data_IF_048542505121
#
_entry.id   IF_048542505121
#
_cell.length_a   1.000
_cell.length_b   1.000
_cell.length_c   1.000
_cell.angle_alpha   90.00
_cell.angle_beta   90.00
_cell.angle_gamma   90.00
#
_symmetry.space_group_name_H-M   'P 1'
#
loop_
_entity.id
_entity.type
_entity.pdbx_description
1 polymer ?
#
# COMPACT_ATOMS: atom_id res chain seq x y z
N UNK A 1 44.82 -80.95 -5.45
CA UNK A 1 44.10 -80.68 -6.31
C UNK A 1 43.25 -79.48 -5.08
N UNK A 2 42.80 -78.93 -5.67
CA UNK A 2 41.60 -77.60 -5.41
C UNK A 2 42.15 -76.78 -4.95
N UNK A 3 42.51 -75.49 -5.74
CA UNK A 3 42.11 -74.06 -5.61
C UNK A 3 40.92 -73.66 -5.09
N UNK A 4 40.06 -73.14 -4.24
CA UNK A 4 39.01 -72.56 -3.90
C UNK A 4 39.24 -71.09 -4.18
N UNK A 5 38.29 -70.48 -5.21
CA UNK A 5 37.91 -69.31 -5.34
C UNK A 5 37.53 -68.31 -4.44
N UNK A 6 37.75 -67.36 -3.82
CA UNK A 6 37.81 -66.27 -3.30
C UNK A 6 37.22 -64.99 -4.30
N UNK A 7 35.22 -65.19 -4.83
CA UNK A 7 34.82 -64.12 -5.33
C UNK A 7 34.91 -62.73 -4.15
N UNK A 8 35.32 -61.93 -4.42
CA UNK A 8 35.12 -60.51 -3.62
C UNK A 8 33.74 -60.05 -4.70
N UNK A 9 32.61 -59.87 -4.19
CA UNK A 9 31.46 -59.14 -4.95
C UNK A 9 31.55 -57.64 -3.85
N UNK A 10 32.06 -56.80 -5.08
CA UNK A 10 31.86 -55.03 -4.86
C UNK A 10 30.47 -54.53 -4.98
N UNK A 11 29.47 -54.79 -3.79
CA UNK A 11 28.56 -54.21 -3.82
C UNK A 11 29.09 -52.82 -3.69
N UNK A 12 28.25 -52.38 -5.44
CA UNK A 12 28.19 -50.97 -5.41
C UNK A 12 26.90 -50.59 -4.70
N UNK A 13 27.07 -50.31 -3.73
CA UNK A 13 25.89 -49.47 -2.85
C UNK A 13 25.83 -48.11 -3.45
N UNK A 14 25.03 -47.92 -4.85
CA UNK A 14 24.44 -46.47 -5.67
C UNK A 14 23.42 -46.55 -4.10
N UNK A 15 23.84 -45.27 -3.78
CA UNK A 15 23.11 -44.48 -2.84
C UNK A 15 21.50 -44.19 -3.26
N UNK A 16 20.61 -44.95 -3.15
CA UNK A 16 19.58 -44.26 -3.53
C UNK A 16 18.92 -43.29 -2.19
N UNK A 17 19.62 -41.46 -3.33
CA UNK A 17 19.33 -40.79 -1.77
C UNK A 17 17.74 -40.95 -2.05
N UNK A 18 16.86 -41.12 -0.93
CA UNK A 18 15.62 -41.47 -0.35
C UNK A 18 15.26 -39.45 -0.77
N UNK A 19 14.60 -39.61 -2.00
CA UNK A 19 14.18 -38.15 -2.38
C UNK A 19 12.93 -37.60 -1.31
N UNK A 20 13.57 -36.69 -0.37
CA UNK A 20 12.95 -36.29 0.87
C UNK A 20 11.83 -35.40 0.66
N UNK A 21 10.11 -35.69 0.87
CA UNK A 21 9.71 -34.03 0.55
C UNK A 21 9.78 -33.29 1.13
N UNK A 22 9.96 -32.24 -0.04
CA UNK A 22 9.22 -30.63 1.04
C UNK A 22 8.88 -29.92 0.47
N UNK A 23 8.04 -29.62 1.79
CA UNK A 23 6.86 -28.72 2.16
C UNK A 23 7.39 -27.42 1.98
N UNK A 24 6.53 -26.45 1.57
CA UNK A 24 6.93 -24.62 1.05
C UNK A 24 5.60 -24.39 1.82
N UNK A 25 6.21 -23.34 3.25
CA UNK A 25 5.10 -22.32 3.79
C UNK A 25 5.37 -20.77 3.46
N UNK A 26 4.24 -20.15 3.03
CA UNK A 26 4.68 -18.88 3.12
C UNK A 26 5.06 -17.61 4.88
N UNK A 27 5.89 -16.84 4.91
CA UNK A 27 5.81 -15.92 5.62
C UNK A 27 6.04 -14.75 5.74
N UNK A 28 5.25 -13.73 6.25
CA UNK A 28 5.40 -12.49 6.11
C UNK A 28 5.90 -11.61 6.52
N UNK A 29 6.69 -10.57 6.55
CA UNK A 29 7.45 -9.56 7.44
C UNK A 29 7.41 -8.74 6.92
N UNK A 30 7.32 -7.70 8.20
CA UNK A 30 6.97 -6.25 7.21
C UNK A 30 8.51 -5.63 7.35
N UNK A 31 8.62 -4.64 6.48
CA UNK A 31 9.46 -3.68 5.99
C UNK A 31 8.97 -2.68 5.46
N UNK A 32 9.79 -1.48 5.86
CA UNK A 32 9.15 -0.22 5.19
C UNK A 32 10.55 0.29 4.11
N UNK A 33 10.20 0.94 3.14
CA UNK A 33 11.01 1.42 1.90
C UNK A 33 10.52 3.25 1.49
N UNK A 34 10.77 3.93 1.12
CA UNK A 34 10.53 5.04 0.75
C UNK A 34 9.86 4.83 -1.00
N UNK A 35 8.48 5.49 -1.17
CA UNK A 35 7.92 5.41 -2.67
C UNK A 35 8.65 6.61 -3.38
N UNK A 36 8.79 6.41 -4.81
CA UNK A 36 9.30 7.25 -5.43
C UNK A 36 8.38 8.17 -6.52
N UNK A 37 8.48 9.41 -6.31
CA UNK A 37 7.08 10.09 -7.44
C UNK A 37 7.23 9.75 -8.39
N UNK A 38 5.90 9.41 -9.12
CA UNK A 38 5.79 9.44 -10.36
C UNK A 38 6.20 10.09 -11.51
N UNK A 39 6.32 11.79 -11.29
CA UNK A 39 6.40 12.80 -11.57
C UNK A 39 7.49 13.70 -11.08
N UNK A 40 8.80 13.57 -10.64
CA UNK A 40 9.61 14.18 -10.12
C UNK A 40 9.33 15.55 -9.96
N UNK A 41 9.49 16.78 -9.33
CA UNK A 41 10.32 17.79 -9.22
C UNK A 41 11.21 18.01 -9.36
N UNK A 42 11.73 19.27 -10.05
CA UNK A 42 13.43 19.34 -9.66
C UNK A 42 14.05 19.03 -8.45
N UNK A 43 15.42 18.11 -8.13
CA UNK A 43 15.76 17.66 -7.31
C UNK A 43 16.36 19.37 -6.32
N UNK A 44 16.00 20.26 -6.62
CA UNK A 44 16.92 21.42 -5.84
C UNK A 44 15.27 21.46 -5.12
N UNK A 45 14.39 21.72 -5.17
CA UNK A 45 12.88 22.10 -5.21
C UNK A 45 12.59 21.56 -3.80
N UNK A 46 12.37 22.02 -2.52
CA UNK A 46 12.02 20.97 -1.18
C UNK A 46 10.96 21.62 -0.22
N UNK A 47 9.91 22.63 -0.70
CA UNK A 47 9.12 23.61 0.16
C UNK A 47 8.13 23.61 -0.66
N UNK A 48 7.07 23.58 -0.14
CA UNK A 48 5.63 23.41 -0.75
C UNK A 48 4.66 24.65 0.38
N UNK A 49 3.76 25.32 -0.41
CA UNK A 49 2.80 25.81 0.52
C UNK A 49 1.21 25.26 0.27
N UNK A 50 0.45 25.76 0.90
CA UNK A 50 -0.77 25.12 0.40
C UNK A 50 -2.19 26.53 0.98
N UNK A 51 -2.94 26.74 -0.45
CA UNK A 51 -3.99 27.86 -0.41
C UNK A 51 -4.98 27.12 0.05
N UNK A 52 -6.08 27.10 0.90
CA UNK A 52 -7.60 26.24 1.34
C UNK A 52 -8.81 27.48 0.93
N UNK A 53 -9.67 27.27 -0.41
CA UNK A 53 -10.64 28.54 -0.25
C UNK A 53 -11.46 27.72 -0.27
N UNK A 54 -12.19 28.08 1.38
CA UNK A 54 -13.76 27.27 1.98
C UNK A 54 -14.71 28.52 1.65
N UNK A 55 -15.99 27.96 1.70
CA UNK A 55 -17.55 28.58 1.62
C UNK A 55 -17.84 28.64 2.87
N UNK A 56 -18.67 29.52 3.39
CA UNK A 56 -19.48 29.50 5.04
C UNK A 56 -19.56 28.33 5.11
N UNK A 57 -21.16 27.52 4.17
CA UNK A 57 -21.37 26.95 4.38
C UNK A 57 -20.39 25.54 4.72
N UNK A 58 -18.95 25.80 4.48
CA UNK A 58 -18.09 24.92 4.61
C UNK A 58 -17.25 25.01 5.94
N UNK A 59 -16.55 26.72 6.23
CA UNK A 59 -16.01 26.97 6.94
C UNK A 59 -16.67 26.82 8.82
N UNK A 60 -17.78 26.52 8.94
CA UNK A 60 -18.85 26.21 10.24
C UNK A 60 -18.35 25.06 10.56
N UNK A 61 -17.70 24.38 9.67
CA UNK A 61 -17.72 22.65 9.98
C UNK A 61 -16.29 22.73 10.46
N UNK A 62 -15.11 23.03 9.49
CA UNK A 62 -13.82 23.19 9.32
C UNK A 62 -13.42 24.57 8.76
N UNK A 63 -12.37 24.76 9.60
CA UNK A 63 -11.81 25.93 9.02
C UNK A 63 -10.63 25.64 7.76
N UNK A 64 -10.09 26.91 7.36
CA UNK A 64 -9.70 26.85 6.24
C UNK A 64 -7.77 26.10 6.28
N UNK A 65 -7.26 26.65 7.60
CA UNK A 65 -6.70 26.47 8.17
C UNK A 65 -5.90 25.22 8.84
N UNK A 66 -7.26 24.50 9.13
CA UNK A 66 -7.38 22.88 9.95
C UNK A 66 -7.48 21.97 8.30
N UNK A 67 -7.95 22.70 7.66
CA UNK A 67 -8.24 21.51 5.96
C UNK A 67 -6.31 22.05 5.64
N UNK A 68 -6.02 23.10 5.23
CA UNK A 68 -4.33 23.33 4.93
C UNK A 68 -3.48 23.02 5.95
N UNK A 69 -3.46 22.60 6.76
CA UNK A 69 -2.60 21.88 7.84
C UNK A 69 -2.47 20.52 7.85
N UNK A 70 -3.85 19.87 7.23
CA UNK A 70 -3.89 18.44 6.92
C UNK A 70 -3.26 17.78 5.46
N UNK A 71 -3.37 18.64 4.22
CA UNK A 71 -2.84 18.47 3.47
C UNK A 71 -1.05 18.41 3.50
N UNK A 72 -0.57 17.48 3.10
CA UNK A 72 0.88 16.65 3.47
C UNK A 72 1.42 16.78 2.60
N UNK A 73 2.14 16.98 1.92
CA UNK A 73 3.63 16.29 0.87
C UNK A 73 4.50 15.98 1.34
N UNK A 74 4.19 14.55 1.58
CA UNK A 74 5.90 14.10 2.24
C UNK A 74 7.13 13.97 1.42
N UNK A 75 7.91 14.28 2.46
CA UNK A 75 9.52 14.49 2.28
C UNK A 75 9.64 15.97 1.54
N UNK A 76 8.78 16.52 1.66
CA UNK A 76 9.14 17.71 1.36
C UNK A 76 8.56 18.77 2.53
N UNK A 77 9.00 20.20 2.61
CA UNK A 77 8.79 21.37 3.91
C UNK A 77 7.95 22.14 3.89
N UNK A 78 6.88 22.29 4.53
CA UNK A 78 5.74 23.21 4.31
C UNK A 78 6.46 24.28 5.02
N UNK A 79 5.24 25.20 4.08
CA UNK A 79 6.02 26.94 4.67
C UNK A 79 4.53 27.97 3.95
N UNK A 80 4.63 28.59 4.60
CA UNK A 80 3.61 29.72 5.17
C UNK A 80 2.97 30.55 3.74
N UNK A 81 3.98 30.52 2.41
CA UNK A 81 4.12 30.98 1.61
C UNK A 81 5.31 30.71 0.51
N UNK A 82 5.32 30.69 -0.57
CA UNK A 82 6.28 31.00 -1.48
C UNK A 82 7.29 29.96 -1.60
N UNK A 83 6.46 28.30 -1.55
CA UNK A 83 6.95 27.45 -1.77
C UNK A 83 7.35 27.03 -2.97
N UNK A 84 8.47 25.97 -3.54
CA UNK A 84 8.45 26.16 -4.82
C UNK A 84 7.27 25.47 -5.62
N UNK A 85 6.13 24.72 -4.89
CA UNK A 85 5.55 23.65 -5.03
C UNK A 85 4.10 24.62 -4.35
N UNK A 86 3.05 25.40 -5.28
CA UNK A 86 2.14 25.97 -4.70
C UNK A 86 0.96 25.68 -4.60
N UNK A 87 0.01 24.56 -3.68
CA UNK A 87 -1.12 23.90 -4.17
C UNK A 87 -2.74 25.03 -3.71
N UNK A 88 -3.14 24.61 -4.64
CA UNK A 88 -4.91 25.84 -3.96
C UNK A 88 -5.73 24.61 -3.78
N UNK A 89 -6.86 24.52 -3.08
CA UNK A 89 -7.45 23.37 -2.80
C UNK A 89 -9.23 24.24 -2.79
N UNK A 90 -10.00 24.48 -3.59
CA UNK A 90 -10.98 25.11 -3.78
C UNK A 90 -12.68 23.99 -3.32
N UNK A 91 -13.08 24.30 -2.84
CA UNK A 91 -14.10 24.10 -2.16
C UNK A 91 -15.75 25.01 -2.75
N UNK A 92 -16.77 24.08 -3.38
CA UNK A 92 -17.96 24.35 -3.45
C UNK A 92 -18.70 24.63 -2.14
N UNK A 93 -20.17 25.40 -2.66
CA UNK A 93 -20.66 25.44 -1.34
C UNK A 93 -21.98 24.06 -1.30
N UNK A 94 -21.85 24.02 0.17
CA UNK A 94 -23.23 22.99 0.29
C UNK A 94 -24.17 23.42 0.02
N UNK A 95 -24.97 22.63 -1.32
CA UNK A 95 -25.91 22.68 -1.61
C UNK A 95 -27.32 21.87 -1.35
N UNK A 96 -28.48 22.32 -0.55
CA UNK A 96 -29.96 21.33 -0.58
C UNK A 96 -30.32 21.50 -1.69
N UNK A 97 -31.26 20.47 -2.46
CA UNK A 97 -31.71 20.22 -3.47
C UNK A 97 -33.02 19.54 -3.32
N UNK A 98 -33.54 19.94 -2.58
CA UNK A 98 -35.26 19.33 -2.21
C UNK A 98 -35.25 18.41 -0.98
N UNK A 99 -36.32 18.21 -0.31
CA UNK A 99 -36.63 17.53 0.60
C UNK A 99 -37.45 16.45 0.57
N UNK A 100 -37.47 15.36 0.43
CA UNK A 100 -38.85 14.59 0.16
C UNK A 100 -39.21 13.54 2.15
N UNK A 101 -40.63 13.32 1.67
CA UNK A 101 -40.60 12.14 3.43
C UNK A 101 -41.27 10.66 3.12
N UNK A 102 -40.75 10.04 2.81
CA UNK A 102 -40.48 8.68 2.53
C UNK A 102 -40.74 7.74 3.93
N UNK A 103 -42.26 6.80 3.82
CA UNK A 103 -42.83 6.15 5.18
C UNK A 103 -42.57 4.39 4.65
N UNK A 104 -42.52 3.68 5.45
CA UNK A 104 -42.67 2.59 5.74
C UNK A 104 -43.77 2.22 6.87
N UNK A 105 -44.85 0.89 6.57
CA UNK A 105 -45.82 0.35 7.40
C UNK A 105 -44.92 -0.97 7.82
N UNK A 106 -45.63 -1.19 8.91
CA UNK A 106 -45.39 -2.39 9.91
C UNK A 106 -46.54 -2.92 10.12
N UNK A 107 -46.95 -4.25 9.71
CA UNK A 107 -48.00 -4.67 10.48
C UNK A 107 -47.81 -6.32 11.56
N UNK A 108 -48.54 -5.60 12.93
CA UNK A 108 -48.71 -6.76 13.34
C UNK A 108 -49.89 -8.00 12.84
N UNK A 109 -49.34 -9.48 12.89
CA UNK A 109 -50.78 -10.08 12.61
C UNK A 109 -50.82 -11.07 13.69
N UNK A 110 -51.77 -11.37 14.05
CA UNK A 110 -52.18 -12.83 14.95
C UNK A 110 -52.00 -14.16 14.08
N UNK A 111 -51.92 -15.37 15.32
CA UNK A 111 -51.55 -16.69 14.34
C UNK A 111 -52.58 -17.09 13.31
N UNK A 112 -53.64 -17.07 12.99
CA UNK A 112 -54.98 -16.55 12.29
C UNK A 112 -54.52 -15.41 10.84
N UNK A 113 -53.05 -14.54 11.19
CA UNK A 113 -52.85 -13.93 9.82
C UNK A 113 -53.82 -12.61 9.51
N UNK A 114 -54.72 -12.41 10.72
CA UNK A 114 -55.45 -10.92 10.49
C UNK A 114 -54.39 -9.92 11.12
N UNK A 115 -53.91 -9.19 10.70
CA UNK A 115 -53.69 -7.52 11.00
C UNK A 115 -54.77 -7.04 12.41
N UNK A 116 -53.40 -7.01 13.34
CA UNK A 116 -53.82 -6.65 14.72
C UNK A 116 -53.39 -4.86 15.21
N UNK A 117 -52.39 -4.92 14.64
CA UNK A 117 -52.00 -3.62 14.45
C UNK A 117 -51.30 -2.94 12.99
N UNK A 118 -51.49 -1.51 13.37
CA UNK A 118 -50.56 -0.98 11.85
C UNK A 118 -49.66 0.59 12.68
N UNK A 119 -48.46 0.58 12.61
CA UNK A 119 -47.23 1.08 12.40
C UNK A 119 -46.96 2.11 11.26
N UNK A 120 -46.73 3.29 11.20
CA UNK A 120 -46.47 4.01 10.01
C UNK A 120 -44.94 4.83 10.59
N UNK A 121 -43.80 4.46 9.60
CA UNK A 121 -42.85 5.21 10.31
C UNK A 121 -41.91 6.01 9.06
N UNK A 122 -41.56 7.49 9.33
CA UNK A 122 -41.57 8.09 8.45
C UNK A 122 -40.27 9.26 8.43
N UNK A 123 -39.41 8.96 7.44
CA UNK A 123 -38.07 9.66 7.63
C UNK A 123 -37.95 10.25 6.57
N UNK A 124 -37.45 11.71 6.30
CA UNK A 124 -36.93 13.02 5.68
C UNK A 124 -35.79 12.42 4.76
N UNK A 125 -36.18 12.44 3.82
CA UNK A 125 -34.78 12.44 2.40
C UNK A 125 -34.38 13.75 2.05
N UNK A 126 -33.32 13.75 1.73
CA UNK A 126 -32.98 15.24 1.67
C UNK A 126 -32.17 14.91 0.42
N UNK A 127 -31.67 15.58 -0.67
CA UNK A 127 -30.52 15.44 -1.27
C UNK A 127 -29.71 16.55 -1.15
N UNK A 128 -28.20 16.87 -1.23
CA UNK A 128 -27.33 17.56 -1.32
C UNK A 128 -26.28 17.31 -2.41
N UNK A 129 -25.59 18.10 -2.27
CA UNK A 129 -24.29 18.02 -3.24
C UNK A 129 -23.50 19.02 -2.70
N UNK A 130 -22.14 18.89 -2.97
CA UNK A 130 -20.40 19.37 -2.21
C UNK A 130 -19.57 18.83 -3.47
N UNK A 131 -18.83 20.05 -3.58
CA UNK A 131 -17.84 19.85 -4.58
C UNK A 131 -15.93 20.28 -4.21
N UNK A 132 -14.93 19.33 -4.60
CA UNK A 132 -13.80 19.99 -4.25
C UNK A 132 -12.86 19.84 -5.68
N UNK A 133 -12.36 20.44 -5.34
CA UNK A 133 -10.97 20.32 -6.51
C UNK A 133 -9.64 21.16 -5.78
N UNK A 134 -8.52 20.96 -6.30
CA UNK A 134 -7.26 21.34 -6.48
C UNK A 134 -6.19 21.45 -7.68
N UNK A 135 -5.72 22.21 -7.80
CA UNK A 135 -4.31 22.79 -8.53
C UNK A 135 -3.15 22.95 -7.75
N UNK A 136 -2.15 23.10 -9.07
CA UNK A 136 -0.70 23.48 -8.10
C UNK A 136 -0.21 23.99 -9.41
N UNK A 137 0.85 25.13 -9.21
CA UNK A 137 1.74 25.65 -9.74
C UNK A 137 3.11 25.89 -9.25
N UNK A 138 4.32 26.34 -9.64
CA UNK A 138 5.40 26.23 -9.18
C UNK A 138 5.67 27.46 -8.86
N UNK A 139 6.84 28.16 -8.00
CA UNK A 139 6.86 29.15 -7.95
C UNK A 139 7.41 30.32 -8.94
N UNK A 140 7.88 29.39 -10.15
CA UNK A 140 7.79 30.73 -11.25
C UNK A 140 6.22 30.81 -12.16
N UNK A 141 5.14 30.37 -11.78
CA UNK A 141 3.69 29.95 -11.98
C UNK A 141 3.83 29.47 -13.32
N UNK A 142 4.48 28.34 -13.54
CA UNK A 142 4.15 27.56 -14.36
C UNK A 142 3.00 26.14 -13.44
N UNK A 143 2.43 25.73 -14.49
CA UNK A 143 1.52 24.88 -14.48
C UNK A 143 1.98 23.34 -14.28
N UNK A 144 1.78 22.75 -13.04
CA UNK A 144 2.09 21.47 -12.03
C UNK A 144 0.87 20.75 -12.28
N UNK A 145 -0.26 21.23 -11.63
CA UNK A 145 -1.45 20.51 -12.01
C UNK A 145 -2.64 21.61 -12.20
N UNK A 146 -3.10 21.44 -13.82
CA UNK A 146 -4.55 22.36 -13.98
C UNK A 146 -5.63 22.81 -13.38
N UNK A 147 -6.47 21.58 -13.38
CA UNK A 147 -7.18 21.12 -12.13
C UNK A 147 -7.35 20.06 -12.32
N UNK A 148 -7.97 19.70 -10.70
CA UNK A 148 -8.36 17.95 -11.01
C UNK A 148 -9.31 18.33 -9.93
N UNK A 149 -10.08 17.54 -10.36
CA UNK A 149 -11.87 17.44 -9.28
C UNK A 149 -12.05 16.05 -8.41
N UNK A 150 -11.58 16.15 -6.97
CA UNK A 150 -12.21 15.54 -5.85
C UNK A 150 -13.42 14.74 -5.87
N UNK A 151 -14.35 15.77 -5.70
CA UNK A 151 -15.59 15.44 -6.31
C UNK A 151 -16.39 16.61 -6.55
N UNK A 152 -17.57 16.36 -7.57
CA UNK A 152 -18.46 17.30 -7.93
C UNK A 152 -19.82 17.37 -7.78
N UNK A 153 -19.81 18.98 -7.63
CA UNK A 153 -20.86 19.83 -6.97
C UNK A 153 -21.92 19.19 -8.00
N UNK A 154 -21.59 18.86 -9.46
CA UNK A 154 -23.14 17.91 -9.84
C UNK A 154 -23.67 16.56 -9.41
N UNK A 155 -22.75 15.99 -8.74
CA UNK A 155 -22.88 14.57 -7.98
C UNK A 155 -23.85 15.03 -6.66
N UNK A 156 -25.27 14.87 -6.78
CA UNK A 156 -26.24 14.27 -6.13
C UNK A 156 -26.07 13.32 -5.36
N UNK A 157 -25.84 13.32 -3.53
CA UNK A 157 -25.94 12.62 -2.62
C UNK A 157 -27.05 12.22 -1.66
N UNK A 158 -27.55 11.70 -1.00
CA UNK A 158 -29.02 11.36 -0.05
C UNK A 158 -28.66 11.54 1.21
N UNK A 159 -28.70 12.34 2.09
CA UNK A 159 -29.18 12.06 3.74
C UNK A 159 -30.09 11.79 3.59
N UNK A 160 -30.63 10.87 4.97
CA UNK A 160 -32.02 10.08 5.66
C UNK A 160 -31.38 10.59 7.07
N UNK A 161 -33.08 11.45 7.76
CA UNK A 161 -33.15 11.07 8.91
C UNK A 161 -33.32 9.99 9.68
N UNK A 162 -33.73 9.87 11.18
CA UNK A 162 -33.73 8.70 11.99
C UNK A 162 -35.61 8.31 11.25
N UNK A 163 -36.32 7.60 11.72
CA UNK A 163 -36.96 7.19 11.62
C UNK A 163 -38.41 7.92 12.31
N UNK A 164 -39.66 8.24 12.26
CA UNK A 164 -40.60 9.15 13.30
C UNK A 164 -41.33 8.30 13.48
N UNK A 165 -42.79 8.65 14.27
CA UNK A 165 -43.89 8.09 14.58
C UNK A 165 -45.23 9.18 13.94
N UNK A 166 -44.38 10.25 13.19
CA UNK A 166 -45.28 11.58 12.64
C UNK A 166 -44.45 11.60 11.51
N UNK A 167 -45.65 12.59 10.84
CA UNK A 167 -45.02 12.65 9.38
C UNK A 167 -44.67 14.29 9.77
N UNK A 168 -45.20 15.32 10.32
CA UNK A 168 -44.56 16.53 10.27
C UNK A 168 -43.50 16.18 11.54
N UNK A 169 -43.20 15.50 12.37
CA UNK A 169 -42.09 15.55 13.10
C UNK A 169 -40.68 15.44 11.80
N UNK A 170 -41.02 13.82 11.24
CA UNK A 170 -40.41 13.72 10.04
C UNK A 170 -39.88 15.20 8.73
N UNK A 171 -40.92 15.94 8.61
CA UNK A 171 -40.84 17.10 7.90
C UNK A 171 -40.05 18.25 8.46
N UNK A 172 -40.80 18.42 9.95
CA UNK A 172 -39.64 19.48 10.29
C UNK A 172 -38.31 19.56 10.99
N UNK A 173 -37.98 17.73 11.22
CA UNK A 173 -36.89 17.57 11.67
C UNK A 173 -35.21 18.23 11.28
N UNK A 174 -35.13 17.80 9.71
CA UNK A 174 -34.21 18.76 8.83
C UNK A 174 -34.11 20.34 8.74
N UNK A 175 -34.69 20.86 8.58
CA UNK A 175 -35.31 22.32 8.82
C UNK A 175 -34.65 22.82 10.43
N UNK A 176 -35.20 22.30 11.53
CA UNK A 176 -34.70 22.52 12.72
C UNK A 176 -33.21 21.72 13.01
N UNK A 177 -32.79 20.67 12.32
CA UNK A 177 -30.98 20.50 12.58
C UNK A 177 -30.27 20.66 11.78
N UNK A 178 -30.35 21.90 10.43
CA UNK A 178 -30.02 21.69 9.20
C UNK A 178 -28.42 22.23 9.56
N UNK A 179 -27.79 22.82 10.31
CA UNK A 179 -26.52 23.21 10.64
C UNK A 179 -25.79 22.02 11.56
N UNK A 180 -26.65 21.47 12.55
CA UNK A 180 -25.82 20.04 12.99
C UNK A 180 -25.78 19.38 11.53
N UNK A 181 -26.82 19.11 10.46
CA UNK A 181 -27.11 18.01 10.07
C UNK A 181 -25.36 18.54 8.68
N UNK A 182 -25.59 19.58 8.45
CA UNK A 182 -24.57 20.16 6.98
C UNK A 182 -23.29 19.82 7.55
N UNK A 183 -23.14 20.20 9.17
CA UNK A 183 -21.73 20.17 9.75
C UNK A 183 -21.02 18.34 9.57
N UNK A 184 -22.35 17.79 9.80
CA UNK A 184 -21.97 16.20 9.89
C UNK A 184 -21.52 15.89 8.42
N UNK A 185 -22.29 16.40 7.82
CA UNK A 185 -22.06 15.64 5.93
C UNK A 185 -20.39 16.21 5.35
N UNK A 186 -20.30 17.93 5.86
CA UNK A 186 -19.00 18.24 5.39
C UNK A 186 -17.66 17.23 6.11
N UNK A 187 -18.39 17.18 7.48
CA UNK A 187 -16.82 16.08 8.34
C UNK A 187 -16.88 14.75 7.99
N UNK A 188 -17.82 14.59 7.09
CA UNK A 188 -17.61 12.99 6.45
C UNK A 188 -17.08 12.80 5.05
N UNK A 189 -17.26 13.63 4.53
CA UNK A 189 -16.67 14.40 3.24
C UNK A 189 -14.99 14.70 3.27
N UNK A 190 -15.13 14.83 4.05
CA UNK A 190 -13.75 16.16 3.99
C UNK A 190 -11.95 14.78 4.42
N UNK A 191 -12.56 14.08 5.13
CA UNK A 191 -11.86 12.91 5.48
C UNK A 191 -11.18 12.09 4.35
N UNK A 192 -12.13 11.79 3.41
CA UNK A 192 -12.13 10.81 2.39
C UNK A 192 -11.83 11.62 1.32
N UNK A 193 -11.78 12.28 1.03
CA UNK A 193 -11.49 13.94 0.50
C UNK A 193 -10.01 14.38 0.61
N UNK A 194 -9.59 14.69 1.90
CA UNK A 194 -8.22 14.68 2.23
C UNK A 194 -7.31 13.60 2.01
N UNK A 195 -7.65 12.59 1.95
CA UNK A 195 -6.97 11.35 2.03
C UNK A 195 -6.76 11.39 0.27
N UNK A 196 -7.74 11.25 -0.58
CA UNK A 196 -7.64 11.07 -2.13
C UNK A 196 -6.64 12.23 -2.22
N UNK A 197 -6.67 13.48 -1.98
CA UNK A 197 -5.83 14.43 -2.52
C UNK A 197 -4.48 14.06 -2.11
N UNK A 198 -4.00 14.17 -0.80
CA UNK A 198 -3.00 13.54 -0.42
C UNK A 198 -2.02 12.23 -1.11
N UNK A 199 -2.97 11.44 -1.37
CA UNK A 199 -2.61 10.06 -2.33
C UNK A 199 -2.04 10.64 -3.61
N UNK A 200 -2.79 11.20 -3.73
CA UNK A 200 -2.78 12.23 -5.38
C UNK A 200 -1.52 12.59 -5.38
N UNK A 201 -1.81 13.75 -4.29
CA UNK A 201 0.24 14.90 -4.52
C UNK A 201 0.87 13.98 -4.40
N UNK A 202 1.09 13.18 -3.26
CA UNK A 202 2.15 12.27 -2.89
C UNK A 202 2.68 11.77 -3.92
N UNK A 203 1.59 10.27 -4.87
CA UNK A 203 2.02 9.69 -5.62
C UNK A 203 2.71 10.55 -6.68
N UNK A 204 2.24 11.90 -7.28
CA UNK A 204 3.46 12.42 -8.29
C UNK A 204 4.02 12.95 -7.72
N UNK A 205 4.74 13.51 -6.23
CA UNK A 205 5.39 14.60 -6.15
C UNK A 205 6.23 14.36 -4.76
N UNK A 206 5.35 13.60 -4.09
CA UNK A 206 5.78 13.09 -2.77
C UNK A 206 6.85 12.34 -2.34
N UNK A 207 7.34 11.57 -1.59
CA UNK A 207 8.50 10.49 -1.23
C UNK A 207 7.86 10.08 0.22
N UNK A 208 6.53 9.43 0.18
CA UNK A 208 5.97 8.85 1.41
C UNK A 208 6.48 7.55 1.90
N UNK A 209 6.73 7.24 3.68
CA UNK A 209 7.31 6.03 3.92
C UNK A 209 6.18 4.99 3.39
N UNK A 210 6.08 3.87 2.82
CA UNK A 210 5.46 2.75 2.40
C UNK A 210 5.98 1.16 3.37
N UNK A 211 5.18 0.71 3.98
CA UNK A 211 4.97 -0.62 4.66
C UNK A 211 4.45 -1.61 3.76
N UNK A 212 5.45 -2.61 3.48
CA UNK A 212 5.06 -3.09 2.97
C UNK A 212 5.42 -5.13 3.36
N UNK A 213 4.86 -6.47 3.19
CA UNK A 213 4.56 -7.33 3.80
C UNK A 213 6.03 -8.11 2.59
N UNK A 214 7.17 -8.31 3.19
CA UNK A 214 8.12 -9.15 2.74
C UNK A 214 7.31 -10.82 2.56
N UNK A 215 7.06 -11.11 1.65
CA UNK A 215 7.02 -12.55 1.63
C UNK A 215 7.89 -13.30 0.87
N UNK A 216 7.96 -14.63 1.97
CA UNK A 216 9.59 -15.49 2.23
C UNK A 216 8.68 -16.96 2.25
N UNK A 217 9.36 -17.61 1.10
CA UNK A 217 9.06 -19.12 1.39
C UNK A 217 10.16 -19.28 2.28
N UNK A 218 9.32 -20.24 3.40
CA UNK A 218 10.52 -21.39 4.24
C UNK A 218 9.68 -22.86 4.13
N UNK A 219 10.67 -23.95 4.80
CA UNK A 219 10.22 -25.06 5.03
C UNK A 219 10.18 -25.49 6.36
N UNK A 220 9.58 -26.49 7.05
CA UNK A 220 9.37 -27.15 7.97
C UNK A 220 9.76 -28.56 7.49
N UNK A 221 10.26 -29.10 6.34
CA UNK A 221 10.79 -30.21 6.57
C UNK A 221 11.68 -31.13 7.13
N UNK A 222 11.03 -31.53 8.51
CA UNK A 222 12.43 -31.89 9.63
C UNK A 222 13.22 -32.71 9.28
N UNK A 223 13.38 -33.88 8.38
CA UNK A 223 13.88 -34.85 7.43
C UNK A 223 15.04 -34.73 6.86
N UNK A 224 14.54 -33.52 6.26
CA UNK A 224 15.51 -33.09 4.63
C UNK A 224 16.65 -32.60 5.32
N UNK A 225 17.90 -32.71 5.22
CA UNK A 225 19.60 -32.43 5.52
C UNK A 225 19.38 -30.92 5.78
N UNK A 226 19.03 -30.21 4.54
CA UNK A 226 19.02 -28.64 4.76
C UNK A 226 17.92 -28.05 5.91
N UNK A 227 17.22 -28.89 6.51
CA UNK A 227 16.33 -28.17 7.10
C UNK A 227 16.88 -27.26 8.39
N UNK A 228 17.67 -27.52 9.11
CA UNK A 228 18.84 -27.49 10.45
C UNK A 228 19.06 -25.90 10.05
N UNK A 229 20.00 -26.12 8.78
CA UNK A 229 20.47 -24.76 7.99
C UNK A 229 19.64 -23.72 7.48
N UNK A 230 18.62 -24.25 6.83
CA UNK A 230 17.59 -23.22 6.42
C UNK A 230 16.85 -22.78 7.37
N UNK A 231 16.42 -23.66 8.82
CA UNK A 231 15.96 -22.80 9.82
C UNK A 231 16.49 -21.51 10.67
N UNK A 232 17.94 -21.85 10.98
CA UNK A 232 18.62 -21.17 11.21
C UNK A 232 19.03 -19.68 10.51
N UNK A 233 19.24 -19.81 9.07
CA UNK A 233 18.90 -18.90 8.53
C UNK A 233 17.66 -18.15 8.20
N UNK A 234 16.87 -18.78 7.93
CA UNK A 234 15.23 -17.97 7.84
C UNK A 234 15.28 -17.27 9.59
N UNK A 235 15.49 -17.16 10.57
CA UNK A 235 15.13 -16.50 11.69
C UNK A 235 16.52 -15.81 11.62
N UNK A 236 17.61 -15.76 11.28
CA UNK A 236 18.41 -14.55 10.56
C UNK A 236 17.67 -13.70 9.63
N UNK A 237 17.32 -13.96 8.43
CA UNK A 237 16.40 -13.57 7.12
C UNK A 237 15.43 -12.43 7.87
N UNK A 238 14.81 -13.17 8.30
CA UNK A 238 13.94 -12.54 9.14
C UNK A 238 13.95 -11.16 10.38
N UNK A 239 14.67 -11.34 11.00
CA UNK A 239 14.96 -10.51 11.91
C UNK A 239 15.47 -9.46 11.48
N UNK A 240 16.89 -9.42 10.06
CA UNK A 240 16.99 -8.27 9.53
C UNK A 240 16.41 -7.83 8.41
N UNK A 241 15.33 -8.18 7.80
CA UNK A 241 14.17 -7.88 6.97
C UNK A 241 13.35 -6.74 7.83
N UNK A 242 13.00 -7.31 8.92
CA UNK A 242 12.19 -6.49 10.34
C UNK A 242 12.84 -5.15 10.45
N UNK A 243 14.68 -4.72 10.77
CA UNK A 243 15.31 -3.94 10.96
C UNK A 243 15.09 -2.85 9.56
N UNK A 244 14.65 -3.12 8.36
CA UNK A 244 14.50 -2.38 7.18
C UNK A 244 13.84 -1.27 7.06
N UNK A 245 14.28 0.06 7.42
CA UNK A 245 13.27 1.36 7.32
C UNK A 245 13.65 1.90 5.71
N UNK A 246 12.85 2.85 6.03
CA UNK A 246 12.17 3.77 4.77
C UNK A 246 14.25 4.72 4.96
N UNK A 247 14.38 5.24 6.16
CA UNK A 247 15.73 6.15 6.51
C UNK A 247 16.53 5.25 6.18
N UNK A 248 17.13 4.16 5.65
CA UNK A 248 18.18 3.27 5.60
C UNK A 248 18.14 1.98 5.98
N UNK A 249 19.10 1.27 5.60
CA UNK A 249 19.37 -0.10 5.95
C UNK A 249 21.18 -0.14 6.75
N UNK A 250 21.15 -0.09 7.74
CA UNK A 250 21.99 -0.16 8.20
C UNK A 250 23.75 -1.44 7.72
N UNK A 251 24.73 -1.21 7.82
CA UNK A 251 25.07 -1.89 7.56
C UNK A 251 25.62 -3.12 8.38
N UNK A 252 25.53 -3.32 9.66
CA UNK A 252 25.08 -5.09 9.97
C UNK A 252 23.80 -5.32 9.52
N UNK A 253 22.77 -4.77 9.21
CA UNK A 253 21.89 -5.35 8.94
C UNK A 253 22.12 -6.25 7.30
N UNK A 254 22.43 -5.17 6.32
CA UNK A 254 23.21 -5.37 4.89
C UNK A 254 23.61 -6.46 4.81
N UNK A 255 24.65 -6.25 5.69
CA UNK A 255 25.67 -7.35 5.81
C UNK A 255 25.15 -9.07 5.81
N UNK A 256 24.00 -8.97 7.13
CA UNK A 256 23.29 -10.28 7.16
C UNK A 256 22.49 -10.94 6.71
N UNK A 257 21.88 -9.49 6.04
CA UNK A 257 20.69 -9.84 4.36
C UNK A 257 22.08 -10.83 3.35
N UNK A 258 22.80 -10.06 2.75
CA UNK A 258 23.34 -10.87 1.85
C UNK A 258 24.29 -11.83 2.09
N UNK A 259 24.43 -12.22 3.77
CA UNK A 259 24.69 -13.32 3.67
C UNK A 259 23.90 -14.64 3.97
N UNK A 260 22.72 -13.98 4.06
CA UNK A 260 21.44 -14.89 3.65
C UNK A 260 21.22 -15.35 1.93
N UNK A 261 22.03 -14.27 1.25
CA UNK A 261 21.55 -14.85 -0.64
C UNK A 261 22.64 -15.68 -0.35
N UNK A 262 24.06 -15.55 -0.03
CA UNK A 262 25.17 -16.17 0.08
C UNK A 262 24.63 -17.71 0.16
N UNK A 263 24.20 -18.18 1.42
CA UNK A 263 23.55 -19.24 2.19
C UNK A 263 22.69 -19.58 0.75
N UNK A 264 21.66 -19.26 0.46
CA UNK A 264 20.52 -19.68 -0.55
C UNK A 264 21.44 -19.73 -1.68
N UNK A 265 22.32 -19.09 -2.33
CA UNK A 265 23.29 -19.65 -3.55
C UNK A 265 24.66 -21.09 -3.82
N UNK A 266 24.70 -20.84 -2.03
CA UNK A 266 25.10 -22.16 -1.93
C UNK A 266 24.46 -23.74 -1.87
N UNK A 267 22.98 -23.33 -1.42
CA UNK A 267 21.88 -24.64 -1.44
C UNK A 267 21.63 -24.63 -2.85
N UNK A 268 21.12 -23.76 -3.97
CA UNK A 268 21.24 -23.74 -5.51
C UNK A 268 22.87 -24.66 -6.34
N UNK A 269 23.65 -24.09 -5.60
CA UNK A 269 24.60 -25.38 -6.50
C UNK A 269 24.72 -26.60 -5.56
N UNK A 270 24.13 -26.87 -4.31
CA UNK A 270 24.14 -28.47 -3.86
C UNK A 270 22.69 -29.27 -4.56
N UNK A 271 22.30 -28.62 -4.60
CA UNK A 271 21.11 -29.54 -5.11
C UNK A 271 20.21 -29.31 -6.60
N UNK A 272 19.87 -30.72 -7.40
CA UNK A 272 19.74 -30.18 -8.56
C UNK A 272 17.77 -30.17 -9.15
N UNK A 273 17.48 -29.79 -10.13
CA UNK A 273 16.27 -29.13 -10.92
C UNK A 273 15.69 -30.28 -10.87
N UNK A 274 16.35 -31.64 -10.97
CA UNK A 274 15.91 -32.71 -11.62
C UNK A 274 14.78 -33.98 -10.96
N UNK A 275 14.76 -33.57 -9.63
CA UNK A 275 13.63 -33.88 -8.75
C UNK A 275 12.65 -32.67 -8.25
N UNK A 276 11.81 -33.17 -8.07
CA UNK A 276 10.57 -32.34 -7.65
C UNK A 276 10.64 -31.90 -6.31
N UNK A 277 11.23 -32.68 -5.05
CA UNK A 277 11.26 -32.00 -4.04
C UNK A 277 12.63 -30.91 -3.91
N UNK A 278 13.38 -31.60 -4.78
CA UNK A 278 14.80 -30.15 -4.91
C UNK A 278 14.64 -29.36 -5.81
N UNK A 279 13.71 -29.26 -6.82
CA UNK A 279 13.15 -28.34 -7.43
C UNK A 279 12.18 -26.89 -6.57
N UNK A 280 11.70 -27.49 -5.42
CA UNK A 280 10.65 -26.81 -4.67
C UNK A 280 12.22 -25.63 -3.72
N UNK A 281 12.86 -26.58 -3.21
CA UNK A 281 14.20 -25.75 -2.28
C UNK A 281 14.55 -24.60 -3.17
N UNK A 282 14.75 -25.38 -4.58
CA UNK A 282 16.00 -24.48 -5.57
C UNK A 282 14.80 -22.85 -5.41
N UNK A 283 13.67 -23.53 -5.88
CA UNK A 283 12.33 -22.72 -6.40
C UNK A 283 12.39 -21.46 -5.05
N UNK A 284 12.47 -21.82 -3.78
CA UNK A 284 12.27 -20.78 -2.51
C UNK A 284 13.50 -19.68 -2.56
N UNK A 285 14.87 -20.86 -2.73
CA UNK A 285 15.98 -19.90 -2.83
C UNK A 285 15.97 -18.99 -3.50
N UNK A 286 15.71 -19.07 -4.91
CA UNK A 286 15.41 -18.20 -6.22
C UNK A 286 14.47 -16.77 -5.65
N UNK A 287 13.37 -17.45 -5.24
CA UNK A 287 12.25 -16.07 -5.19
C UNK A 287 13.14 -15.66 -3.57
N UNK A 288 13.01 -16.02 -2.47
CA UNK A 288 13.63 -15.17 -1.65
C UNK A 288 15.45 -14.40 -1.58
N UNK A 289 15.96 -14.69 -3.06
CA UNK A 289 17.11 -14.26 -3.06
C UNK A 289 16.37 -13.05 -4.01
N UNK A 290 15.53 -13.05 -4.38
CA UNK A 290 14.66 -11.79 -5.45
C UNK A 290 13.77 -10.87 -5.01
N UNK A 291 13.72 -11.09 -3.50
CA UNK A 291 12.58 -10.36 -2.66
C UNK A 291 14.00 -9.86 -2.15
N UNK A 292 15.01 -10.19 -1.32
CA UNK A 292 16.27 -9.44 -0.92
C UNK A 292 16.91 -8.57 -1.54
N UNK A 293 16.93 -9.12 -2.54
CA UNK A 293 17.65 -7.94 -3.52
C UNK A 293 17.03 -7.07 -4.08
N UNK A 294 15.28 -7.01 -4.07
CA UNK A 294 14.53 -5.66 -4.13
C UNK A 294 14.63 -5.04 -2.81
N UNK A 295 14.42 -5.75 -1.61
CA UNK A 295 15.06 -4.95 -0.39
C UNK A 295 16.31 -4.13 -0.20
N UNK A 296 17.40 -4.37 -0.35
CA UNK A 296 18.49 -4.19 -0.72
C UNK A 296 18.77 -2.99 -2.05
N UNK A 297 17.45 -2.61 -2.79
CA UNK A 297 17.93 -1.91 -3.88
C UNK A 297 18.95 -2.20 -4.64
N UNK A 298 18.41 -3.73 -5.47
CA UNK A 298 19.22 -4.08 -6.28
C UNK A 298 18.56 -4.77 -7.39
N UNK A 299 17.76 -4.32 -7.95
CA UNK A 299 16.79 -4.74 -9.49
C UNK A 299 17.41 -5.51 -9.64
N UNK A 300 18.54 -5.26 -10.43
CA UNK A 300 19.23 -5.55 -11.81
C UNK A 300 19.58 -7.59 -11.08
N UNK A 301 20.20 -7.47 -9.97
CA UNK A 301 19.89 -8.95 -9.12
C UNK A 301 18.84 -9.86 -9.08
N UNK A 302 18.29 -8.64 -8.68
CA UNK A 302 16.42 -9.55 -8.37
C UNK A 302 16.33 -9.89 -9.75
N UNK A 303 16.19 -8.97 -10.61
CA UNK A 303 15.58 -9.79 -11.86
C UNK A 303 16.52 -11.40 -12.68
N UNK A 304 17.92 -10.79 -12.20
CA UNK A 304 18.37 -12.04 -12.56
C UNK A 304 17.93 -13.59 -11.58
N UNK A 305 17.52 -13.82 -10.66
CA UNK A 305 17.21 -14.40 -9.38
C UNK A 305 15.46 -14.49 -10.15
N UNK A 306 15.20 -14.17 -10.50
CA UNK A 306 13.47 -14.14 -11.13
C UNK A 306 13.41 -15.05 -12.41
N UNK A 307 14.55 -14.60 -13.23
CA UNK A 307 15.34 -15.53 -14.58
C UNK A 307 15.14 -16.79 -14.18
N UNK A 308 16.08 -17.00 -12.86
CA UNK A 308 16.18 -18.31 -12.29
C UNK A 308 15.20 -19.28 -11.94
N UNK A 309 14.58 -18.52 -11.02
CA UNK A 309 12.88 -18.80 -10.89
C UNK A 309 11.98 -19.41 -11.84
N UNK A 310 12.34 -18.45 -13.15
CA UNK A 310 11.31 -18.65 -14.09
C UNK A 310 11.69 -20.00 -15.02
N UNK A 311 13.22 -19.95 -14.99
CA UNK A 311 14.25 -21.49 -15.55
C UNK A 311 13.88 -22.70 -14.62
N UNK A 312 13.54 -22.22 -13.46
CA UNK A 312 13.28 -23.93 -12.32
C UNK A 312 11.91 -24.50 -12.67
N UNK A 313 10.86 -23.84 -13.38
CA UNK A 313 9.76 -24.40 -14.00
C UNK A 313 8.91 -24.74 -12.80
N UNK A 314 9.18 -24.37 -11.76
CA UNK A 314 7.86 -24.59 -10.43
C UNK A 314 6.51 -23.78 -10.65
N UNK A 315 6.89 -22.63 -10.47
CA UNK A 315 5.87 -21.37 -10.72
C UNK A 315 6.06 -20.46 -11.39
N UNK A 316 6.27 -20.03 -12.50
CA UNK A 316 6.50 -19.36 -13.73
C UNK A 316 6.64 -17.88 -13.24
N UNK A 317 5.06 -17.36 -13.11
CA UNK A 317 4.01 -16.39 -12.80
C UNK A 317 4.92 -15.69 -11.63
N UNK A 318 5.48 -16.00 -10.36
CA UNK A 318 5.91 -15.39 -9.62
C UNK A 318 6.99 -14.55 -9.97
N UNK A 319 7.83 -15.04 -10.91
CA UNK A 319 8.99 -14.43 -11.64
C UNK A 319 8.35 -13.35 -12.46
N UNK A 320 7.40 -13.45 -13.48
CA UNK A 320 7.44 -12.91 -14.52
C UNK A 320 6.40 -11.81 -13.88
N UNK A 321 5.43 -11.32 -12.76
CA UNK A 321 5.05 -10.62 -12.26
C UNK A 321 6.31 -9.61 -10.82
N UNK A 322 7.19 -10.29 -10.65
CA UNK A 322 8.27 -9.75 -9.71
C UNK A 322 8.98 -9.00 -10.63
N UNK A 323 9.61 -9.28 -12.16
CA UNK A 323 10.50 -8.89 -13.38
C UNK A 323 9.12 -7.03 -13.22
N UNK A 324 7.67 -7.73 -13.76
CA UNK A 324 7.44 -6.67 -14.01
C UNK A 324 7.50 -5.53 -12.81
N UNK A 325 7.11 -5.54 -11.66
CA UNK A 325 7.53 -4.59 -10.47
C UNK A 325 9.31 -3.90 -10.66
N UNK A 326 9.99 -5.43 -10.54
CA UNK A 326 11.45 -4.40 -10.70
C UNK A 326 11.41 -3.73 -12.05
N UNK A 327 11.24 -3.49 -13.16
CA UNK A 327 11.26 -2.55 -14.19
C UNK A 327 10.78 -1.65 -13.73
N UNK A 328 9.50 -1.26 -13.25
CA UNK A 328 8.82 0.03 -12.37
C UNK A 328 9.78 0.22 -11.78
N UNK A 329 10.65 0.02 -10.69
CA UNK A 329 11.25 0.30 -9.74
C UNK A 329 12.76 1.03 -10.33
N UNK A 330 13.29 0.52 -11.20
CA UNK A 330 13.93 0.96 -12.27
C UNK A 330 13.87 2.47 -13.01
N UNK A 331 12.95 2.45 -13.26
CA UNK A 331 12.17 3.58 -14.14
C UNK A 331 12.24 4.59 -12.80
N UNK A 332 11.22 4.05 -12.36
CA UNK A 332 10.97 5.45 -11.53
C UNK A 332 12.38 6.14 -10.47
N UNK A 333 13.58 4.96 -9.75
CA UNK A 333 14.68 5.29 -9.30
C UNK A 333 15.52 6.06 -10.52
N UNK A 334 15.57 5.90 -11.91
CA UNK A 334 15.80 6.39 -12.72
C UNK A 334 15.50 7.96 -12.78
N UNK A 335 14.08 8.13 -12.98
CA UNK A 335 13.23 9.28 -13.37
C UNK A 335 13.69 10.28 -12.13
N UNK A 336 13.63 9.67 -10.99
CA UNK A 336 14.24 10.57 -9.54
C UNK A 336 15.72 10.26 -9.39
N UNK A 337 16.44 10.52 -10.05
CA UNK A 337 17.66 10.41 -10.05
C UNK A 337 18.22 9.94 -8.73
N UNK A 338 17.85 8.65 -8.33
CA UNK A 338 17.78 7.94 -7.06
C UNK A 338 18.61 6.31 -7.10
N UNK A 339 19.36 5.89 -6.90
CA UNK A 339 20.12 4.65 -6.58
C UNK A 339 19.58 3.65 -5.69
N UNK A 340 18.45 4.23 -4.81
CA UNK A 340 17.36 3.31 -3.61
C UNK A 340 16.50 4.04 -3.03
N UNK A 341 15.94 3.06 -2.45
CA UNK A 341 14.45 3.45 -1.85
C UNK A 341 14.87 3.69 -0.50
N UNK A 342 15.57 3.27 0.31
CA UNK A 342 16.31 3.40 1.98
C UNK A 342 16.85 4.57 2.26
N UNK A 343 16.48 5.70 2.05
CA UNK A 343 17.34 7.22 2.50
C UNK A 343 17.16 7.99 3.60
N UNK A 344 17.45 8.70 3.95
CA UNK A 344 16.74 9.77 5.21
C UNK A 344 16.03 10.84 3.90
N UNK A 345 15.44 11.71 4.50
CA UNK A 345 14.88 12.96 4.30
C UNK A 345 14.58 14.08 5.44
N UNK A 346 15.74 15.33 5.95
CA UNK A 346 15.44 15.99 6.62
C UNK A 346 15.25 17.36 5.89
N UNK A 347 13.84 17.87 6.70
CA UNK A 347 12.94 18.56 5.93
C UNK A 347 13.08 20.09 6.58
N UNK A 348 13.71 19.75 7.79
CA UNK A 348 14.33 20.87 8.24
C UNK A 348 15.55 22.20 7.71
N UNK A 349 15.90 21.29 7.04
CA UNK A 349 17.24 21.70 6.39
C UNK A 349 16.79 22.41 4.87
N UNK A 350 15.74 22.42 4.26
CA UNK A 350 15.17 22.93 3.69
C UNK A 350 14.72 24.50 3.08
N UNK A 351 15.37 25.08 2.37
CA UNK A 351 14.91 26.59 1.93
C UNK A 351 13.89 27.43 0.89
N UNK A 352 13.43 27.72 1.01
CA UNK A 352 12.44 28.42 0.27
C UNK A 352 12.89 29.34 -1.07
N UNK A 353 12.36 29.52 -2.23
CA UNK A 353 13.41 29.89 -3.34
C UNK A 353 13.63 30.94 -3.08
N UNK A 354 14.77 31.49 -3.58
CA UNK A 354 15.73 33.35 -3.54
C UNK A 354 14.60 33.91 -4.20
#
# INVERSE_FOLDING_TARGET
MKKQLIIAITMVFSGMGTAQKIDLDRVFIPHQYRDLPSTPLDSTWRTYNVRVEVPSTISNAMSASSIEERVNLQGWKKVYGGGHAQFTVNFDDLMFDGQKIDQRKEETKNKEGVITSTRYYYWSVVNYSIGATYSAKDWQSNILINRSTISSSTSKMEWKSPEFSSYSEAERYFSNNRQAISNKLVKEHMESWLNSLNYSVNDKYGFPVSSDQASLWTTDSKKHPENEAWVANMAKMKASVAKVTANGIDAATRAELMNSIEYMTGVLAKYAADEKSERKLRYACDYNNAVLYTILDMPDKAIESCNALIANDYDTKDGEKMIEKLNKIKELMAKNNKVGRHYSIDTNKFKTPN
#
